data_IF_482141742971
#
_entry.id   IF_482141742971
#
_cell.length_a   1.000
_cell.length_b   1.000
_cell.length_c   1.000
_cell.angle_alpha   90.00
_cell.angle_beta   90.00
_cell.angle_gamma   90.00
#
_symmetry.space_group_name_H-M   'P 1'
#
loop_
_entity.id
_entity.type
_entity.pdbx_description
1 polymer ?
#
# COMPACT_ATOMS: atom_id res chain seq x y z
N UNK A 1 6.05 -13.56 -15.37
CA UNK A 1 4.82 -13.54 -14.47
C UNK A 1 3.88 -12.73 -15.13
N UNK A 2 2.68 -13.09 -15.31
CA UNK A 2 1.62 -11.81 -16.31
C UNK A 2 0.68 -11.46 -14.74
N UNK A 3 0.95 -9.94 -13.97
CA UNK A 3 0.39 -9.62 -12.74
C UNK A 3 -1.10 -8.98 -13.12
N UNK A 4 -2.18 -9.47 -12.75
CA UNK A 4 -3.07 -8.86 -12.39
C UNK A 4 -3.79 -7.45 -12.67
N UNK A 5 -2.75 -6.78 -12.44
CA UNK A 5 -2.67 -5.24 -13.02
C UNK A 5 -3.39 -4.72 -14.09
N UNK A 6 -4.31 -4.14 -14.18
CA UNK A 6 -4.88 -3.06 -15.21
C UNK A 6 -3.86 -2.33 -15.83
N UNK A 7 -3.98 -2.30 -17.16
CA UNK A 7 -2.89 -1.03 -18.05
C UNK A 7 -2.89 -0.11 -17.57
N UNK A 8 -3.90 0.82 -17.26
CA UNK A 8 -4.76 1.81 -17.38
C UNK A 8 -3.86 2.35 -15.23
N UNK A 9 -3.73 1.42 -14.67
CA UNK A 9 -3.47 1.60 -13.40
C UNK A 9 -2.00 1.38 -13.04
N UNK A 10 -0.98 0.81 -14.05
CA UNK A 10 0.15 0.71 -14.66
C UNK A 10 0.39 2.34 -14.97
N UNK A 11 -0.56 2.66 -15.94
CA UNK A 11 0.48 3.79 -17.06
C UNK A 11 -0.27 4.95 -16.24
N UNK A 12 -0.98 5.15 -14.77
CA UNK A 12 -0.69 6.25 -13.79
C UNK A 12 0.36 6.08 -12.77
N UNK A 13 0.66 5.16 -12.83
CA UNK A 13 1.76 5.32 -11.99
C UNK A 13 2.61 4.26 -11.72
N UNK A 14 3.75 4.25 -13.09
CA UNK A 14 4.74 2.98 -13.56
C UNK A 14 5.92 3.02 -12.44
N UNK A 15 6.17 4.29 -12.13
CA UNK A 15 7.10 3.79 -10.71
C UNK A 15 6.74 3.05 -9.87
N UNK A 16 5.75 3.66 -9.07
CA UNK A 16 5.12 2.22 -7.80
C UNK A 16 4.84 1.08 -8.61
N UNK A 17 4.04 1.02 -9.81
CA UNK A 17 4.46 -0.26 -10.24
C UNK A 17 5.75 -1.34 -9.90
N UNK A 18 6.80 -0.75 -10.91
CA UNK A 18 7.96 -1.35 -11.02
C UNK A 18 8.45 -1.55 -9.00
N UNK A 19 8.17 -0.76 -8.17
CA UNK A 19 8.49 -0.87 -6.94
C UNK A 19 7.68 -2.29 -6.36
N UNK A 20 6.17 -2.40 -6.79
CA UNK A 20 5.76 -3.22 -6.17
C UNK A 20 6.47 -4.72 -6.87
N UNK A 21 6.70 -4.75 -8.22
CA UNK A 21 7.22 -6.13 -8.38
C UNK A 21 8.50 -6.55 -7.79
N UNK A 22 9.38 -5.28 -7.89
CA UNK A 22 10.87 -5.81 -6.95
C UNK A 22 10.36 -6.22 -5.02
N UNK A 23 9.19 -5.53 -5.18
CA UNK A 23 8.80 -6.09 -3.38
C UNK A 23 8.44 -7.23 -3.16
N UNK A 24 7.39 -7.94 -4.16
CA UNK A 24 6.96 -8.79 -4.40
C UNK A 24 8.11 -10.49 -5.26
N UNK A 25 9.27 -10.21 -5.19
CA UNK A 25 10.29 -11.15 -5.92
C UNK A 25 9.57 -12.07 -6.06
N UNK A 26 9.04 -12.19 -7.30
CA UNK A 26 8.10 -12.76 -8.35
C UNK A 26 7.25 -14.02 -7.84
N UNK A 27 6.73 -13.35 -6.69
CA UNK A 27 5.36 -13.91 -5.81
C UNK A 27 3.92 -13.11 -6.91
N UNK A 28 3.39 -13.58 -7.63
CA UNK A 28 2.37 -13.35 -8.00
C UNK A 28 1.16 -12.30 -6.67
N UNK A 29 0.44 -13.32 -6.10
CA UNK A 29 -0.21 -13.25 -4.97
C UNK A 29 0.30 -11.76 -4.26
N UNK A 30 1.77 -12.08 -3.72
CA UNK A 30 1.99 -11.39 -2.79
C UNK A 30 1.88 -9.44 -3.65
N UNK A 31 2.24 -9.55 -4.99
CA UNK A 31 2.46 -8.53 -5.58
C UNK A 31 0.83 -8.41 -5.81
N UNK A 32 -0.18 -8.92 -6.03
CA UNK A 32 -1.51 -8.53 -6.11
C UNK A 32 -2.48 -8.13 -5.01
N UNK A 33 -1.71 -8.55 -3.83
CA UNK A 33 -2.11 -7.85 -2.58
C UNK A 33 -1.71 -6.53 -2.02
N UNK A 34 -0.25 -6.66 -2.39
CA UNK A 34 0.51 -5.12 -2.01
C UNK A 34 0.37 -4.09 -3.39
N UNK A 35 -0.39 -4.03 -4.23
CA UNK A 35 -0.86 -3.43 -5.66
C UNK A 35 -2.32 -3.29 -4.65
N UNK A 36 -3.03 -3.79 -4.61
CA UNK A 36 -4.34 -3.31 -4.26
C UNK A 36 -3.99 -2.66 -3.14
N UNK A 37 -3.42 -2.23 -1.94
CA UNK A 37 -2.77 -2.27 -0.92
C UNK A 37 -2.85 -0.67 -1.07
N UNK A 38 -1.82 -0.34 -2.02
CA UNK A 38 -0.89 0.79 -2.36
C UNK A 38 -2.39 1.85 -3.37
N UNK A 39 -3.06 0.96 -4.10
CA UNK A 39 -4.16 1.69 -4.62
C UNK A 39 -5.49 2.59 -3.71
N UNK A 40 -5.50 1.54 -2.74
CA UNK A 40 -6.13 1.41 -1.46
C UNK A 40 -6.16 2.24 -0.54
N UNK A 41 -4.92 2.66 -0.40
CA UNK A 41 -4.41 4.04 0.62
C UNK A 41 -4.05 5.59 -0.10
N UNK A 42 -4.18 5.17 -1.32
CA UNK A 42 -3.99 6.19 -2.46
C UNK A 42 -6.00 6.64 -2.70
N UNK A 43 -6.58 5.98 -2.11
CA UNK A 43 -7.86 6.29 -2.83
C UNK A 43 -8.37 6.85 -0.61
N UNK A 44 -7.94 6.40 0.17
CA UNK A 44 -8.05 7.13 1.36
C UNK A 44 -7.04 8.51 1.63
N UNK A 45 -5.77 8.74 0.37
CA UNK A 45 -5.49 9.82 0.67
C UNK A 45 -6.31 10.92 0.12
N UNK A 46 -6.87 10.76 -1.27
CA UNK A 46 -7.41 11.51 -1.93
C UNK A 46 -9.06 12.17 -1.38
N UNK A 47 -9.48 11.18 -0.62
CA UNK A 47 -10.72 11.35 0.26
C UNK A 47 -10.60 12.38 1.43
N UNK A 48 -9.33 11.80 2.15
CA UNK A 48 -9.34 13.00 3.51
C UNK A 48 -8.17 14.15 3.07
N UNK A 49 -7.63 14.20 2.10
CA UNK A 49 -6.77 15.45 1.53
C UNK A 49 -7.42 16.59 0.43
N UNK A 50 -8.89 15.73 0.03
CA UNK A 50 -9.40 16.21 -1.05
C UNK A 50 -8.52 17.14 -1.74
N UNK A 51 -7.84 16.64 -2.11
CA UNK A 51 -6.64 17.29 -3.60
C UNK A 51 -7.30 16.97 -4.84
N UNK A 52 -8.01 15.86 -4.59
CA UNK A 52 -8.50 15.18 -6.05
C UNK A 52 -9.89 14.53 -5.88
N UNK A 53 -10.91 15.01 -6.68
CA UNK A 53 -12.45 14.67 -6.82
C UNK A 53 -12.06 13.30 -6.83
N UNK A 54 -13.01 12.89 -5.88
CA UNK A 54 -12.90 11.37 -6.66
C UNK A 54 -14.49 10.54 -6.30
N UNK A 55 -14.91 10.02 -7.71
CA UNK A 55 -15.82 9.49 -8.00
C UNK A 55 -16.95 8.53 -7.14
N UNK A 56 -17.76 8.43 -6.73
CA UNK A 56 -18.76 7.59 -6.17
C UNK A 56 -18.15 5.92 -6.61
N UNK A 57 -18.07 5.65 -8.24
CA UNK A 57 -17.80 4.79 -8.87
C UNK A 57 -15.75 4.04 -8.45
N UNK A 58 -15.62 5.55 -8.49
CA UNK A 58 -14.02 4.99 -8.43
C UNK A 58 -13.73 4.52 -6.33
N UNK A 59 -14.54 5.13 -5.33
CA UNK A 59 -14.27 5.15 -4.63
C UNK A 59 -14.99 3.46 -4.59
N UNK A 60 -16.13 3.21 -4.79
CA UNK A 60 -16.89 1.75 -4.80
C UNK A 60 -16.39 0.87 -5.55
N UNK A 61 -15.71 0.69 -6.49
CA UNK A 61 -14.66 -0.10 -7.18
C UNK A 61 -12.84 -0.36 -6.46
N UNK A 62 -12.95 0.71 -5.97
CA UNK A 62 -11.18 -0.10 -4.98
C UNK A 62 -11.33 -0.57 -3.43
N UNK A 63 -12.86 -0.02 -3.01
CA UNK A 63 -13.27 -0.94 -1.59
C UNK A 63 -13.49 -2.63 -2.09
N UNK A 64 -14.71 -2.80 -3.51
CA UNK A 64 -14.54 -3.84 -3.63
C UNK A 64 -13.89 -4.83 -3.91
N UNK A 65 -12.61 -4.17 -4.65
CA UNK A 65 -11.59 -4.60 -5.00
C UNK A 65 -10.82 -4.72 -3.36
N UNK A 66 -10.15 -3.95 -3.28
CA UNK A 66 -9.33 -4.24 -1.66
C UNK A 66 -10.24 -5.33 -0.84
N UNK A 67 -11.83 -4.99 -0.88
CA UNK A 67 -12.70 -6.42 -0.05
C UNK A 67 -12.58 -7.64 -0.47
N UNK A 68 -12.61 -8.04 -1.80
CA UNK A 68 -12.30 -9.24 -2.85
C UNK A 68 -10.82 -9.79 -2.50
N UNK A 69 -9.25 -8.99 -2.42
CA UNK A 69 -8.13 -9.55 -2.15
C UNK A 69 -8.25 -9.86 -0.81
N UNK A 70 -8.27 -9.49 0.23
CA UNK A 70 -8.65 -9.56 1.62
C UNK A 70 -9.27 -10.96 1.60
N UNK A 71 -10.50 -10.94 1.07
CA UNK A 71 -11.27 -12.37 1.48
C UNK A 71 -10.79 -13.42 0.34
N UNK A 72 -9.92 -13.28 -0.75
CA UNK A 72 -9.93 -14.58 -1.49
C UNK A 72 -7.66 -14.65 -1.84
N UNK A 73 -6.87 -13.68 -1.25
CA UNK A 73 -5.90 -13.22 -2.14
C UNK A 73 -4.92 -14.74 -0.97
N UNK A 74 -4.32 -15.34 -1.37
CA UNK A 74 -3.63 -16.53 -1.20
C UNK A 74 -2.60 -16.30 -0.29
N UNK A 75 -1.94 -14.97 -0.62
CA UNK A 75 -0.81 -14.58 0.48
C UNK A 75 -0.99 -14.11 1.45
N UNK A 76 -2.35 -12.84 1.41
CA UNK A 76 -3.08 -12.40 2.55
C UNK A 76 -3.06 -13.45 3.44
N UNK A 77 -4.05 -14.32 2.68
CA UNK A 77 -4.78 -15.47 3.86
C UNK A 77 -3.93 -16.25 4.65
N UNK A 78 -3.12 -16.50 4.31
CA UNK A 78 -1.85 -17.54 4.81
C UNK A 78 -0.94 -16.30 5.65
N UNK A 79 -0.95 -15.57 5.65
CA UNK A 79 -0.08 -14.47 7.04
C UNK A 79 -0.95 -13.55 7.48
N UNK A 80 -2.51 -13.65 7.14
CA UNK A 80 -3.57 -12.72 7.96
C UNK A 80 -3.00 -12.19 9.33
N UNK A 81 -2.43 -12.77 10.11
CA UNK A 81 -2.29 -12.81 11.43
C UNK A 81 -1.44 -11.20 11.55
N UNK A 82 -0.45 -11.32 10.71
CA UNK A 82 0.71 -10.47 11.02
C UNK A 82 0.17 -9.40 9.85
N UNK A 83 -0.51 -9.38 8.64
CA UNK A 83 -0.64 -8.36 7.95
C UNK A 83 -2.41 -7.37 8.20
N UNK A 84 -2.90 -8.41 8.62
CA UNK A 84 -3.85 -7.48 9.44
C UNK A 84 -3.72 -6.25 10.35
N UNK A 85 -3.35 -6.62 11.58
CA UNK A 85 -2.89 -5.87 12.58
C UNK A 85 -1.78 -4.17 11.64
N UNK A 86 -1.40 -4.64 10.42
CA UNK A 86 -0.83 -3.76 10.01
C UNK A 86 -1.53 -2.66 9.46
N UNK A 87 -2.65 -3.49 8.41
CA UNK A 87 -3.61 -2.70 7.77
C UNK A 87 -4.47 -1.61 8.45
N UNK A 88 -4.63 -2.30 9.57
CA UNK A 88 -5.43 -1.19 10.47
C UNK A 88 -4.62 -0.39 11.21
N UNK A 89 -3.16 -0.62 11.61
CA UNK A 89 -2.47 0.91 12.01
C UNK A 89 -2.06 1.46 10.92
N UNK A 90 -2.29 0.97 10.04
CA UNK A 90 -2.28 2.15 8.77
C UNK A 90 -3.36 2.81 8.21
N UNK A 91 -4.53 2.01 8.30
CA UNK A 91 -5.90 3.15 8.57
C UNK A 91 -5.81 4.56 9.75
N UNK A 92 -5.41 3.81 10.63
CA UNK A 92 -5.56 4.45 12.00
C UNK A 92 -4.19 5.45 11.99
N UNK A 93 -3.33 5.50 11.47
CA UNK A 93 -2.10 6.28 11.31
C UNK A 93 -2.84 7.48 10.21
N UNK A 94 -3.18 7.28 9.33
CA UNK A 94 -3.93 8.36 8.60
C UNK A 94 -4.70 9.21 8.96
N UNK A 95 -5.90 8.66 10.10
CA UNK A 95 -7.02 9.35 10.46
C UNK A 95 -6.29 10.32 11.47
N UNK A 96 -5.32 9.73 12.49
CA UNK A 96 -4.61 10.02 13.56
C UNK A 96 -3.79 11.47 13.10
N UNK A 97 -2.70 11.10 11.78
CA UNK A 97 -2.17 12.13 11.16
C UNK A 97 -3.15 13.76 10.47
N UNK A 98 -4.15 13.05 9.85
CA UNK A 98 -5.10 14.14 9.56
C UNK A 98 -5.73 15.00 10.60
N UNK A 99 -6.00 14.19 12.08
CA UNK A 99 -6.66 14.83 13.49
C UNK A 99 -4.97 15.68 13.77
N UNK A 100 -4.20 15.45 13.70
CA UNK A 100 -2.46 15.99 14.50
C UNK A 100 -3.35 17.67 14.69
N UNK A 101 -2.63 17.99 16.04
CA UNK A 101 -2.83 19.34 16.84
C UNK A 101 -2.04 20.06 15.77
N UNK A 102 -1.55 21.38 15.84
CA UNK A 102 -0.81 21.98 15.31
C UNK A 102 0.36 21.95 16.06
N UNK A 103 0.66 21.68 17.01
CA UNK A 103 1.40 21.59 17.70
C UNK A 103 2.12 20.50 17.19
N UNK A 104 1.47 19.13 17.14
CA UNK A 104 1.96 17.65 16.31
C UNK A 104 1.87 17.37 15.10
N UNK A 105 1.60 18.54 14.14
CA UNK A 105 1.28 18.46 12.49
C UNK A 105 2.89 18.23 11.51
N UNK A 106 3.85 18.74 12.56
CA UNK A 106 5.04 18.05 11.75
C UNK A 106 5.13 16.22 11.25
N UNK A 107 4.06 15.78 12.38
CA UNK A 107 4.37 14.45 12.34
C UNK A 107 3.31 13.67 11.65
N UNK A 108 2.57 14.64 11.03
CA UNK A 108 1.72 13.97 10.33
C UNK A 108 2.39 12.84 8.82
N UNK A 109 3.24 13.10 8.30
CA UNK A 109 3.62 12.64 6.73
C UNK A 109 3.89 11.49 7.59
N UNK A 110 5.05 11.60 8.27
CA UNK A 110 5.38 10.10 9.04
C UNK A 110 4.18 9.39 9.07
N UNK A 111 3.78 9.45 10.14
CA UNK A 111 1.86 8.90 10.52
C UNK A 111 1.66 8.12 8.74
N UNK A 112 1.41 9.18 8.31
CA UNK A 112 0.47 8.88 6.99
C UNK A 112 1.78 7.94 6.35
N UNK A 113 2.91 7.22 6.71
CA UNK A 113 3.08 6.53 5.19
C UNK A 113 3.43 4.94 6.05
N UNK A 114 2.44 5.40 7.17
CA UNK A 114 2.40 3.74 7.66
C UNK A 114 2.36 2.45 6.81
N UNK A 115 1.67 2.64 6.06
CA UNK A 115 1.57 1.40 4.52
C UNK A 115 2.81 1.03 4.09
N UNK A 116 3.95 1.88 4.66
CA UNK A 116 4.94 1.67 3.92
C UNK A 116 5.47 0.26 4.94
N UNK A 117 5.39 0.25 6.20
CA UNK A 117 5.21 -0.84 7.27
C UNK A 117 4.92 -2.46 6.09
N UNK A 118 3.55 -2.10 5.90
CA UNK A 118 3.37 -3.55 5.04
C UNK A 118 4.58 -3.92 3.98
N UNK A 119 4.90 -3.25 3.22
CA UNK A 119 5.60 -3.13 1.79
C UNK A 119 6.70 -3.70 2.64
N UNK A 120 7.08 -3.75 3.31
CA UNK A 120 8.31 -4.03 4.19
C UNK A 120 8.63 -5.54 4.65
N UNK A 121 7.36 -5.33 5.08
CA UNK A 121 6.99 -6.72 6.01
C UNK A 121 6.68 -8.16 4.69
N UNK A 122 6.08 -7.51 3.75
CA UNK A 122 6.01 -8.39 2.60
C UNK A 122 7.10 -8.40 1.88
N UNK A 123 8.02 -7.44 1.81
CA UNK A 123 9.31 -8.62 0.90
C UNK A 123 10.18 -8.94 2.02
N UNK A 124 10.12 -9.09 3.53
CA UNK A 124 10.60 -9.70 4.60
C UNK A 124 9.76 -11.47 3.82
N UNK A 125 8.99 -11.69 4.12
CA UNK A 125 7.86 -12.93 4.15
C UNK A 125 8.34 -13.26 2.67
N UNK A 126 8.33 -12.91 1.63
CA UNK A 126 8.56 -13.54 0.44
C UNK A 126 10.23 -13.59 -0.17
N UNK A 127 11.18 -13.18 0.66
CA UNK A 127 12.37 -12.75 -0.02
C UNK A 127 13.51 -12.63 1.03
N UNK A 128 12.53 -12.77 2.48
CA UNK A 128 14.17 -12.78 3.78
C UNK A 128 14.50 -11.33 4.10
N UNK A 129 15.09 -11.32 5.25
CA UNK A 129 15.83 -10.37 5.70
C UNK A 129 16.93 -8.99 4.58
N UNK A 130 17.68 -10.16 3.94
CA UNK A 130 18.36 -9.17 3.47
C UNK A 130 17.59 -8.17 1.63
N UNK A 131 16.82 -9.02 1.38
CA UNK A 131 16.08 -9.02 0.63
C UNK A 131 15.06 -7.53 1.20
N UNK A 132 14.19 -7.48 2.33
CA UNK A 132 13.36 -6.40 2.60
C UNK A 132 14.39 -5.49 2.96
N UNK A 133 15.69 -4.97 3.45
CA UNK A 133 16.92 -4.47 3.32
C UNK A 133 17.02 -3.63 2.35
N UNK A 134 17.15 -4.33 0.51
CA UNK A 134 18.06 -4.12 -0.25
C UNK A 134 16.31 -3.07 -0.91
N UNK A 135 15.21 -3.73 -0.55
CA UNK A 135 13.95 -2.92 -1.46
C UNK A 135 13.48 -1.52 -0.28
N UNK A 136 14.05 -1.78 0.59
CA UNK A 136 13.54 -0.72 1.65
C UNK A 136 14.66 0.72 1.08
N UNK A 137 15.72 0.32 0.79
CA UNK A 137 16.51 1.42 0.42
C UNK A 137 15.85 2.04 -0.84
N UNK A 138 15.09 0.92 -1.62
CA UNK A 138 14.93 1.85 -2.75
C UNK A 138 13.68 2.68 -3.15
N UNK A 139 12.39 2.04 -2.36
CA UNK A 139 10.64 2.31 -1.88
C UNK A 139 10.61 3.59 -0.77
N UNK A 140 11.30 3.84 0.43
CA UNK A 140 11.19 4.63 1.48
C UNK A 140 11.49 6.24 0.80
N UNK A 141 12.15 6.16 -0.01
CA UNK A 141 12.89 7.24 -0.29
C UNK A 141 12.30 7.52 -1.96
N UNK A 142 11.66 6.77 -2.94
CA UNK A 142 11.10 7.14 -4.20
C UNK A 142 10.28 8.41 -4.38
N UNK A 143 9.53 9.20 -3.69
CA UNK A 143 8.72 10.30 -3.46
C UNK A 143 9.61 11.48 -3.05
N UNK A 144 10.78 10.83 -3.11
CA UNK A 144 12.29 12.63 -3.15
C UNK A 144 12.47 12.21 -4.78
N UNK A 145 12.89 11.86 -5.31
CA UNK A 145 13.44 11.70 -6.68
C UNK A 145 12.39 12.28 -7.69
#
# INVERSE_FOLDING_TARGET
MDYCSKPEEVAQNPLAFRLMVLISNDNEAAFDFIWRCWNFFHLLDDLIDRDKPVTIQEASRELFLFTQTIALNPFFQQNKFSLLPMILNACNGWVVGEEASEANKQYAPVLKCSDFNIYSHVAFLVGGWEHMRYVDSKFRTYDKE
#
